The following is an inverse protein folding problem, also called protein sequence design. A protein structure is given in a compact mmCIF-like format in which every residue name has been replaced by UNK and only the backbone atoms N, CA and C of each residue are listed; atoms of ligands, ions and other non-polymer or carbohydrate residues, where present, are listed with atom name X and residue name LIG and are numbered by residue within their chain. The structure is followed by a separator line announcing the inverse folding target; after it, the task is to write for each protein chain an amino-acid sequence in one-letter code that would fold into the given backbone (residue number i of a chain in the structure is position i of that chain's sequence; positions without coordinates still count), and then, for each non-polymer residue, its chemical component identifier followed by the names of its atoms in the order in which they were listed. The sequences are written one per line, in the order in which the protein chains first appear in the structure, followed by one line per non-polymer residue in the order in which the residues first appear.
data_IF_174574386804
#
_entry.id   IF_174574386804
#
_cell.length_a   1.000
_cell.length_b   1.000
_cell.length_c   1.000
_cell.angle_alpha   90.00
_cell.angle_beta   90.00
_cell.angle_gamma   90.00
#
_symmetry.space_group_name_H-M   'P 1'
#
loop_
_entity.id
_entity.type
_entity.pdbx_description
1 polymer ?
#
# COMPACT_ATOMS: atom_id res chain seq x y z
N UNK A 1 -12.81 14.77 11.84
CA UNK A 1 -12.58 12.75 12.02
C UNK A 1 -13.79 12.40 12.99
N UNK A 2 -14.21 13.78 14.27
CA UNK A 2 -15.31 13.67 15.27
C UNK A 2 -16.51 13.83 14.30
N UNK A 3 -17.00 14.50 13.39
CA UNK A 3 -17.95 15.11 12.42
C UNK A 3 -18.39 13.65 11.43
N UNK A 4 -17.56 12.93 11.07
CA UNK A 4 -17.37 11.93 9.69
C UNK A 4 -17.70 10.62 10.85
N UNK A 5 -17.12 10.20 12.02
CA UNK A 5 -17.70 9.01 12.53
C UNK A 5 -18.61 9.20 12.79
N UNK A 6 -19.59 10.29 13.75
CA UNK A 6 -21.26 10.46 14.12
C UNK A 6 -21.68 10.58 12.33
N UNK A 7 -21.67 11.17 11.37
CA UNK A 7 -22.30 11.37 10.02
C UNK A 7 -22.46 9.81 9.39
N UNK A 8 -21.45 9.26 10.03
CA UNK A 8 -21.68 7.25 9.03
C UNK A 8 -22.55 6.89 10.09
N UNK A 9 -23.33 6.66 9.15
CA UNK A 9 -24.55 5.95 10.04
C UNK A 9 -24.78 3.86 9.66
N UNK A 10 -24.54 3.82 10.38
CA UNK A 10 -24.49 2.11 10.41
C UNK A 10 -25.58 1.28 10.47
N UNK A 11 -26.70 1.64 10.75
CA UNK A 11 -27.97 1.09 10.96
C UNK A 11 -27.98 0.04 10.36
N UNK A 12 -28.33 0.12 9.12
CA UNK A 12 -28.41 -0.59 7.99
C UNK A 12 -27.50 -1.95 8.10
N UNK A 13 -25.89 -2.03 8.96
CA UNK A 13 -25.65 -3.43 8.61
C UNK A 13 -25.50 -3.99 10.34
N UNK A 14 -25.35 -5.62 9.65
CA UNK A 14 -25.19 -6.31 11.37
C UNK A 14 -23.69 -6.69 11.30
N UNK A 15 -22.67 -6.29 10.26
CA UNK A 15 -21.39 -6.40 10.79
C UNK A 15 -20.30 -5.38 9.76
N UNK A 16 -19.82 -5.05 10.28
CA UNK A 16 -18.58 -3.86 9.50
C UNK A 16 -17.22 -4.42 9.51
N UNK A 17 -16.53 -4.28 8.27
CA UNK A 17 -15.54 -4.91 7.82
C UNK A 17 -14.66 -3.54 7.54
N UNK A 18 -13.24 -3.56 8.55
CA UNK A 18 -12.50 -2.17 8.19
C UNK A 18 -11.16 -2.41 7.76
N UNK A 19 -10.49 -2.05 6.95
CA UNK A 19 -8.90 -2.33 6.80
C UNK A 19 -8.35 -0.69 7.62
N UNK A 20 -8.20 -1.41 8.56
CA UNK A 20 -7.50 -0.17 9.70
C UNK A 20 -7.84 1.30 9.55
N UNK A 21 -9.43 1.52 9.17
CA UNK A 21 -9.62 2.87 8.91
C UNK A 21 -10.30 3.37 10.25
N UNK A 22 -10.15 4.54 10.76
CA UNK A 22 -10.42 4.60 11.67
C UNK A 22 -11.64 5.26 12.41
N UNK A 23 -12.58 6.00 10.84
CA UNK A 23 -13.72 6.83 10.93
C UNK A 23 -14.74 5.49 10.91
N UNK A 24 -14.37 4.88 10.24
CA UNK A 24 -15.37 3.15 10.16
C UNK A 24 -15.36 2.85 11.14
N UNK A 25 -14.19 2.24 11.80
CA UNK A 25 -14.20 1.19 13.06
C UNK A 25 -14.59 2.69 14.19
N UNK A 26 -14.38 3.65 14.37
CA UNK A 26 -15.13 4.66 15.83
C UNK A 26 -16.72 4.32 15.56
N UNK A 27 -17.37 4.68 14.24
CA UNK A 27 -18.38 4.72 13.84
C UNK A 27 -19.24 3.11 14.49
N UNK A 28 -18.52 2.14 14.11
CA UNK A 28 -18.94 1.00 14.42
C UNK A 28 -19.14 1.03 15.93
N UNK A 29 -18.23 1.24 16.61
CA UNK A 29 -18.00 1.04 18.40
C UNK A 29 -18.73 1.97 18.78
N UNK A 30 -19.15 3.18 18.32
CA UNK A 30 -20.09 4.38 19.18
C UNK A 30 -21.61 3.54 19.09
N UNK A 31 -21.88 3.02 17.55
CA UNK A 31 -23.04 2.22 17.18
C UNK A 31 -23.08 0.77 17.88
N UNK A 32 -22.01 0.46 18.60
CA UNK A 32 -22.33 -1.16 19.13
C UNK A 32 -22.51 -2.02 18.08
N UNK A 33 -22.15 -2.04 16.78
CA UNK A 33 -21.87 -2.84 15.73
C UNK A 33 -20.72 -3.44 15.67
N UNK A 34 -21.09 -4.61 15.61
CA UNK A 34 -19.20 -5.90 15.15
C UNK A 34 -19.06 -5.03 14.08
N UNK A 35 -17.68 -5.56 14.77
CA UNK A 35 -16.45 -5.05 13.51
C UNK A 35 -15.37 -5.83 13.50
N UNK A 36 -15.44 -6.37 12.60
CA UNK A 36 -13.59 -7.48 12.02
C UNK A 36 -12.47 -6.44 11.04
N UNK A 37 -11.35 -6.37 11.70
CA UNK A 37 -10.67 -5.44 11.33
C UNK A 37 -9.63 -6.23 10.34
N UNK A 38 -9.15 -5.86 9.20
CA UNK A 38 -8.63 -6.35 8.05
C UNK A 38 -7.47 -5.61 7.47
N UNK A 39 -6.07 -5.85 7.67
CA UNK A 39 -5.31 -5.17 7.07
C UNK A 39 -3.48 -5.77 7.96
N UNK A 40 -2.97 -5.08 7.28
CA UNK A 40 -1.59 -5.34 7.87
C UNK A 40 -1.16 -4.90 8.88
N UNK A 41 -1.40 -4.24 9.65
CA UNK A 41 -1.33 -3.74 10.93
C UNK A 41 -1.49 -4.47 12.43
N UNK A 42 -2.87 -5.01 11.56
CA UNK A 42 -3.43 -6.38 12.91
C UNK A 42 -2.54 -7.35 12.77
N UNK A 43 -1.50 -7.75 12.35
CA UNK A 43 -0.37 -8.44 12.46
C UNK A 43 0.50 -8.28 13.24
N UNK A 44 0.41 -7.30 13.65
CA UNK A 44 0.72 -6.45 14.87
C UNK A 44 -0.24 -6.91 16.08
N UNK A 45 -0.67 -7.10 16.17
CA UNK A 45 -1.25 -7.91 17.95
C UNK A 45 -0.76 -9.35 17.69
N UNK A 46 0.17 -9.85 16.94
CA UNK A 46 0.71 -10.83 17.22
C UNK A 46 2.16 -11.01 17.83
N UNK A 47 2.82 -12.26 17.83
CA UNK A 47 4.51 -12.53 17.76
C UNK A 47 5.28 -12.33 17.10
N UNK A 48 5.60 -11.17 16.42
CA UNK A 48 6.02 -11.15 14.91
C UNK A 48 7.11 -10.25 15.33
N UNK A 49 8.26 -10.30 14.19
CA UNK A 49 9.72 -9.45 14.23
C UNK A 49 9.04 -8.64 14.21
N UNK A 50 9.54 -7.08 14.74
CA UNK A 50 9.08 -5.74 14.97
C UNK A 50 10.63 -5.25 14.65
N UNK A 51 10.32 -3.94 14.57
CA UNK A 51 11.91 -2.94 14.35
C UNK A 51 11.21 -1.54 14.84
N UNK A 52 12.11 -0.73 15.76
CA UNK A 52 11.14 0.35 16.64
C UNK A 52 9.84 0.75 17.00
N UNK A 53 9.50 -0.65 17.40
CA UNK A 53 8.14 -0.74 18.16
C UNK A 53 8.77 0.10 19.62
N UNK A 54 7.68 1.41 19.81
CA UNK A 54 8.11 2.26 21.06
C UNK A 54 6.72 2.09 21.21
N UNK A 55 6.42 2.35 23.17
CA UNK A 55 5.37 2.67 23.87
C UNK A 55 3.97 3.19 22.89
N UNK A 56 4.38 4.27 22.66
CA UNK A 56 3.28 5.45 21.73
C UNK A 56 3.21 4.82 20.71
N UNK A 57 3.40 4.34 19.74
CA UNK A 57 3.34 3.89 18.60
C UNK A 57 2.64 2.37 18.46
N UNK A 58 2.93 1.60 20.20
CA UNK A 58 1.97 0.71 20.16
C UNK A 58 0.56 0.67 20.86
N UNK A 59 0.67 2.18 21.73
CA UNK A 59 -0.93 2.33 21.88
C UNK A 59 -1.66 3.24 20.21
N UNK A 60 -0.64 3.93 19.57
CA UNK A 60 -1.48 4.50 18.30
C UNK A 60 -2.49 3.44 17.53
N UNK A 61 -1.57 2.25 17.65
CA UNK A 61 -1.96 1.21 16.70
C UNK A 61 -2.93 0.30 17.01
N UNK A 62 -3.23 0.35 18.29
CA UNK A 62 -4.00 -0.46 19.38
C UNK A 62 -5.56 0.97 19.59
N UNK A 63 -5.52 1.85 18.89
CA UNK A 63 -6.39 2.61 19.42
C UNK A 63 -6.95 3.62 17.98
N UNK A 64 -6.20 3.53 17.29
CA UNK A 64 -6.18 3.92 16.17
C UNK A 64 -7.86 3.43 15.21
N UNK A 65 -7.62 2.06 14.93
CA UNK A 65 -8.87 1.41 14.49
C UNK A 65 -9.01 0.23 15.11
N UNK A 66 -10.05 0.59 16.07
CA UNK A 66 -10.26 -0.84 16.99
C UNK A 66 -11.31 -1.62 16.57
N UNK A 67 -11.09 -2.80 16.76
CA UNK A 67 -12.03 -4.07 15.92
C UNK A 67 -12.08 -4.96 17.11
N UNK A 68 -13.23 -6.00 17.06
CA UNK A 68 -13.17 -7.11 18.19
C UNK A 68 -13.00 -7.80 17.50
N UNK A 69 -12.51 -8.33 16.23
CA UNK A 69 -11.35 -9.50 15.73
C UNK A 69 -10.95 -8.30 14.35
N UNK A 70 -9.67 -8.66 15.19
CA UNK A 70 -8.31 -8.57 14.09
C UNK A 70 -7.58 -9.51 13.60
N UNK A 71 -7.81 -9.65 11.56
CA UNK A 71 -6.95 -10.45 10.90
C UNK A 71 -5.97 -9.71 10.35
N UNK A 72 -4.52 -10.04 10.62
CA UNK A 72 -3.72 -9.48 10.34
C UNK A 72 -3.29 -10.30 9.09
N UNK A 73 -2.75 -9.26 8.16
CA UNK A 73 -2.06 -9.83 6.86
C UNK A 73 -0.92 -9.51 6.90
N UNK A 74 0.21 -10.33 6.25
CA UNK A 74 2.02 -10.19 6.12
C UNK A 74 2.23 -11.42 5.21
N UNK A 75 3.10 -10.94 4.93
CA UNK A 75 3.79 -12.07 4.13
C UNK A 75 4.37 -13.54 4.28
N UNK A 76 4.55 -13.92 5.82
CA UNK A 76 4.94 -14.74 6.51
C UNK A 76 3.77 -15.08 7.35
N UNK A 77 3.88 -16.01 8.03
CA UNK A 77 2.32 -16.19 9.25
C UNK A 77 3.21 -16.56 10.53
N UNK A 78 4.53 -16.43 10.66
CA UNK A 78 5.33 -16.77 12.11
C UNK A 78 4.85 -17.95 13.44
N UNK A 79 3.93 -18.69 12.60
CA UNK A 79 3.22 -19.56 13.29
C UNK A 79 2.04 -18.72 14.20
N UNK A 80 1.67 -17.61 13.80
CA UNK A 80 0.43 -17.35 14.23
C UNK A 80 -0.97 -17.27 13.13
N UNK A 81 -1.78 -17.20 13.70
CA UNK A 81 -3.18 -16.75 12.94
C UNK A 81 -3.45 -15.76 12.02
N UNK A 82 -2.45 -15.36 11.18
CA UNK A 82 -1.91 -14.24 9.87
C UNK A 82 -2.57 -14.95 8.60
N UNK A 83 -3.02 -14.42 7.92
CA UNK A 83 -3.26 -14.49 6.57
C UNK A 83 -2.21 -13.73 5.32
N UNK A 84 -1.89 -14.58 4.48
CA UNK A 84 -1.39 -13.90 3.40
C UNK A 84 -2.04 -12.43 2.59
N UNK A 85 -0.99 -11.43 2.36
CA UNK A 85 -1.13 -10.63 1.48
C UNK A 85 -2.79 -10.81 0.52
N UNK A 86 -3.66 -9.90 0.35
CA UNK A 86 -4.86 -9.98 -0.14
C UNK A 86 -4.68 -8.78 -1.54
N UNK A 87 -4.01 -9.50 -2.79
CA UNK A 87 -3.79 -9.43 -4.02
C UNK A 87 -4.87 -9.41 -5.31
N UNK A 88 -5.09 -8.54 -5.84
CA UNK A 88 -5.85 -8.51 -7.03
C UNK A 88 -5.24 -9.41 -7.99
N UNK A 89 -5.67 -10.27 -8.49
CA UNK A 89 -5.15 -10.97 -9.87
C UNK A 89 -5.43 -10.48 -11.42
N UNK A 90 -4.63 -10.20 -11.69
CA UNK A 90 -4.27 -9.61 -12.66
C UNK A 90 -4.45 -10.85 -14.07
N UNK A 91 -4.96 -10.30 -14.99
CA UNK A 91 -4.78 -11.10 -16.13
C UNK A 91 -3.10 -10.84 -16.83
N UNK A 92 -2.54 -12.08 -15.98
CA UNK A 92 -0.58 -11.56 -16.01
C UNK A 92 -0.28 -11.16 -17.97
N UNK A 93 0.45 -9.94 -18.24
CA UNK A 93 1.07 -9.96 -19.37
C UNK A 93 2.25 -10.64 -19.74
N UNK A 94 1.75 -11.46 -20.62
CA UNK A 94 3.15 -12.35 -21.18
C UNK A 94 4.18 -11.20 -21.78
N UNK A 95 3.89 -9.99 -21.78
CA UNK A 95 4.83 -9.31 -22.64
C UNK A 95 5.63 -8.38 -21.57
N UNK A 96 6.23 -8.47 -21.01
CA UNK A 96 7.69 -8.19 -20.07
C UNK A 96 8.17 -6.73 -20.75
N UNK A 97 8.23 -5.83 -20.20
CA UNK A 97 9.24 -4.63 -20.96
C UNK A 97 10.48 -4.61 -20.40
N UNK A 98 11.51 -5.73 -20.97
CA UNK A 98 12.62 -5.49 -19.81
C UNK A 98 13.84 -4.65 -19.27
N UNK A 99 13.69 -3.16 -19.29
CA UNK A 99 13.95 -2.21 -19.58
C UNK A 99 12.84 -1.18 -18.84
N UNK A 100 11.65 -1.68 -18.91
CA UNK A 100 10.82 -0.77 -18.01
C UNK A 100 10.65 -0.90 -16.44
N UNK A 101 11.06 0.05 -15.81
CA UNK A 101 11.01 0.56 -14.44
C UNK A 101 9.60 1.47 -14.04
N UNK A 102 8.68 0.88 -13.31
CA UNK A 102 7.96 1.72 -12.54
C UNK A 102 8.94 2.44 -11.68
N UNK A 103 8.11 3.66 -11.17
CA UNK A 103 8.41 4.50 -9.96
C UNK A 103 7.53 5.20 -9.23
N UNK A 104 7.49 4.94 -7.41
CA UNK A 104 6.48 5.63 -7.54
C UNK A 104 6.79 5.31 -5.61
N UNK A 105 7.32 7.16 -5.36
CA UNK A 105 8.04 7.31 -4.19
C UNK A 105 7.23 9.02 -3.83
N UNK A 106 6.04 8.79 -3.21
CA UNK A 106 5.13 10.16 -3.32
C UNK A 106 5.87 11.02 -2.38
N UNK A 107 6.45 10.18 -0.80
CA UNK A 107 7.14 10.94 -0.43
C UNK A 107 8.69 11.66 -0.27
N UNK A 108 8.88 11.11 -1.40
CA UNK A 108 10.44 11.94 -1.74
C UNK A 108 10.36 12.97 -2.68
N UNK A 109 11.45 13.99 -3.04
CA UNK A 109 11.72 14.93 -3.94
C UNK A 109 11.33 14.48 -5.14
N UNK A 110 10.64 14.79 -6.21
CA UNK A 110 10.41 14.38 -7.18
C UNK A 110 11.23 14.69 -8.02
N UNK A 111 11.85 16.32 -8.25
CA UNK A 111 13.41 16.58 -9.04
C UNK A 111 14.47 15.61 -8.48
N UNK A 112 14.24 15.45 -7.88
CA UNK A 112 15.67 14.78 -7.18
C UNK A 112 15.71 13.25 -7.68
N UNK A 113 14.87 12.77 -7.70
CA UNK A 113 14.41 11.52 -8.05
C UNK A 113 14.90 11.32 -9.68
N UNK A 114 13.94 12.15 -10.53
CA UNK A 114 14.23 12.25 -11.80
C UNK A 114 15.71 12.77 -12.17
N UNK A 115 16.50 13.85 -11.85
CA UNK A 115 18.10 13.69 -11.69
C UNK A 115 18.68 12.69 -11.40
N UNK A 116 18.74 11.99 -10.41
CA UNK A 116 19.27 10.46 -10.24
C UNK A 116 18.89 9.56 -11.57
N UNK A 117 17.80 9.48 -11.86
CA UNK A 117 17.25 8.17 -12.76
C UNK A 117 17.61 8.46 -13.90
N UNK A 118 17.50 9.79 -14.63
CA UNK A 118 17.77 10.28 -15.90
C UNK A 118 19.54 9.57 -16.54
N UNK A 119 20.16 9.40 -15.79
CA UNK A 119 21.93 9.06 -15.98
C UNK A 119 21.76 7.56 -16.31
N UNK A 120 20.91 6.53 -16.54
CA UNK A 120 20.13 5.25 -16.45
C UNK A 120 19.69 4.97 -17.72
N UNK A 121 20.31 5.11 -18.97
CA UNK A 121 19.93 5.47 -20.30
C UNK A 121 19.15 4.11 -20.90
N UNK A 122 19.38 2.95 -20.11
CA UNK A 122 19.18 1.63 -20.69
C UNK A 122 17.76 1.24 -20.27
N UNK A 123 17.48 2.11 -19.17
CA UNK A 123 16.21 1.52 -18.45
C UNK A 123 15.48 2.98 -19.25
N UNK A 124 14.30 2.41 -19.08
CA UNK A 124 12.77 3.48 -19.09
C UNK A 124 12.18 3.43 -17.91
N UNK A 125 11.86 4.92 -17.22
CA UNK A 125 11.38 4.73 -15.76
C UNK A 125 9.56 5.66 -16.45
N UNK A 126 8.94 5.01 -15.36
CA UNK A 126 7.44 5.15 -15.51
C UNK A 126 7.52 6.49 -14.13
N UNK A 127 7.20 7.21 -13.82
CA UNK A 127 7.35 7.83 -12.82
C UNK A 127 5.92 8.53 -12.37
N UNK A 128 4.82 8.10 -11.42
CA UNK A 128 3.64 8.20 -10.89
C UNK A 128 3.66 9.27 -9.91
N UNK A 129 3.39 10.71 -10.07
CA UNK A 129 3.50 11.79 -9.23
C UNK A 129 2.73 12.29 -8.66
N UNK A 130 2.08 12.71 -7.18
CA UNK A 130 0.56 13.49 -6.91
C UNK A 130 0.61 14.74 -7.37
N UNK A 131 2.08 15.02 -7.84
CA UNK A 131 2.16 16.57 -8.60
C UNK A 131 2.64 16.86 -10.07
N UNK A 132 2.41 17.70 -10.77
CA UNK A 132 2.71 17.48 -12.01
C UNK A 132 4.10 17.71 -12.23
N UNK A 133 4.62 17.18 -12.65
CA UNK A 133 6.08 17.28 -13.42
C UNK A 133 6.89 17.44 -14.60
N UNK A 134 7.67 18.87 -14.90
CA UNK A 134 8.30 18.20 -16.48
C UNK A 134 9.33 17.24 -16.39
N UNK A 135 9.42 16.14 -17.39
CA UNK A 135 10.08 15.40 -17.47
C UNK A 135 11.11 16.03 -19.08
N UNK A 136 12.13 16.63 -18.83
CA UNK A 136 12.76 16.84 -20.21
C UNK A 136 13.69 15.16 -20.75
N UNK A 137 13.83 14.44 -19.97
CA UNK A 137 14.73 13.43 -20.65
C UNK A 137 13.65 12.08 -21.44
N UNK A 138 14.27 11.76 -22.16
CA UNK A 138 13.75 10.93 -23.41
C UNK A 138 13.47 9.34 -22.86
N UNK A 139 14.15 9.16 -21.27
CA UNK A 139 14.02 7.81 -20.97
C UNK A 139 13.45 7.77 -19.84
N UNK A 140 12.84 9.05 -19.27
CA UNK A 140 11.73 9.32 -18.29
C UNK A 140 10.50 9.67 -18.57
N UNK A 141 9.32 8.79 -18.40
CA UNK A 141 7.95 9.34 -18.44
C UNK A 141 7.45 9.49 -17.06
N UNK A 142 6.92 10.81 -16.57
CA UNK A 142 5.99 11.56 -15.98
C UNK A 142 4.55 10.93 -15.88
N UNK A 143 3.32 10.62 -15.11
CA UNK A 143 2.19 10.12 -15.25
C UNK A 143 1.48 10.85 -13.66
N UNK A 144 0.45 11.31 -14.27
CA UNK A 144 -0.57 11.67 -12.63
C UNK A 144 -0.86 10.59 -12.11
N UNK A 145 -1.17 10.76 -11.07
CA UNK A 145 -1.77 9.17 -10.39
C UNK A 145 -2.92 8.64 -11.02
N UNK A 146 -2.69 7.42 -11.18
CA UNK A 146 -3.68 6.61 -11.66
C UNK A 146 -3.79 5.33 -11.73
N UNK A 147 -4.81 4.66 -10.86
CA UNK A 147 -4.58 3.35 -10.64
C UNK A 147 -4.81 2.47 -11.64
N UNK A 148 -5.60 2.65 -13.15
CA UNK A 148 -5.64 1.91 -14.03
C UNK A 148 -3.97 1.84 -14.89
N UNK A 149 -3.38 2.88 -15.07
CA UNK A 149 -2.13 3.33 -15.69
C UNK A 149 -1.32 2.84 -14.96
N UNK A 150 -1.13 3.16 -13.48
CA UNK A 150 -0.33 2.79 -12.89
C UNK A 150 -0.43 0.98 -12.96
N UNK A 151 -1.65 0.12 -12.37
CA UNK A 151 -1.30 -1.10 -12.94
C UNK A 151 -1.19 -1.85 -14.50
N UNK A 152 -1.29 -1.08 -15.09
CA UNK A 152 -0.86 -1.56 -16.60
C UNK A 152 0.49 -1.65 -16.48
N UNK A 153 1.36 -0.64 -16.10
CA UNK A 153 2.51 -0.12 -16.37
C UNK A 153 3.50 -1.25 -15.28
N UNK A 154 2.92 -1.58 -14.04
CA UNK A 154 3.14 -2.48 -12.87
C UNK A 154 3.05 -4.11 -13.83
N UNK A 155 1.95 -4.48 -14.45
CA UNK A 155 2.36 -5.74 -15.36
C UNK A 155 3.05 -5.77 -16.20
N UNK A 156 3.21 -5.08 -17.32
CA UNK A 156 4.55 -5.42 -18.26
C UNK A 156 5.88 -4.99 -17.65
N UNK A 157 6.03 -4.10 -16.84
CA UNK A 157 7.36 -3.46 -16.34
C UNK A 157 8.70 -4.64 -15.77
N UNK A 158 9.52 -4.95 -15.92
CA UNK A 158 10.62 -5.53 -14.99
C UNK A 158 11.03 -5.34 -13.71
N UNK A 159 10.20 -4.74 -13.24
CA UNK A 159 10.66 -3.81 -11.45
C UNK A 159 9.91 -2.56 -11.19
N UNK A 160 10.14 -2.24 -9.98
CA UNK A 160 9.35 -1.26 -9.22
C UNK A 160 10.64 -0.60 -8.21
N UNK A 161 10.81 0.86 -8.42
CA UNK A 161 11.18 1.56 -7.08
C UNK A 161 9.88 2.16 -6.50
N UNK A 162 9.99 1.71 -5.12
CA UNK A 162 9.06 2.47 -4.17
C UNK A 162 9.48 2.35 -3.06
N UNK A 163 8.61 3.30 -2.07
CA UNK A 163 8.53 3.11 -0.74
C UNK A 163 8.11 1.59 -0.38
N UNK A 164 8.73 1.40 1.09
CA UNK A 164 8.03 -0.35 1.61
C UNK A 164 6.90 -0.18 1.64
N UNK A 165 5.99 0.36 1.14
CA UNK A 165 4.50 0.32 1.23
C UNK A 165 4.09 -1.47 1.32
N UNK A 166 3.50 -1.96 2.04
CA UNK A 166 2.61 -3.72 2.19
C UNK A 166 2.25 -3.90 0.80
N UNK A 167 1.20 -3.05 0.28
CA UNK A 167 0.17 -3.10 -0.32
C UNK A 167 1.68 -2.86 -2.19
N UNK A 168 2.00 -2.43 -2.27
CA UNK A 168 2.76 -2.70 -3.30
C UNK A 168 3.61 -3.78 -3.68
N UNK A 169 4.60 -3.30 -2.60
CA UNK A 169 5.46 -4.52 -2.45
C UNK A 169 4.67 -5.97 -2.11
N UNK A 170 3.56 -6.31 -2.05
CA UNK A 170 2.95 -7.80 -2.01
C UNK A 170 2.56 -8.12 -3.68
N UNK A 171 2.21 -6.77 -4.20
CA UNK A 171 1.38 -7.23 -5.69
C UNK A 171 3.01 -7.24 -6.25
N UNK A 172 4.06 -6.89 -6.36
CA UNK A 172 5.01 -6.88 -6.79
C UNK A 172 5.59 -8.15 -7.01
N UNK A 173 5.86 -8.46 -5.84
CA UNK A 173 6.12 -9.55 -5.03
C UNK A 173 5.62 -11.40 -5.78
N UNK A 174 4.17 -11.08 -5.34
CA UNK A 174 3.45 -11.72 -6.54
C UNK A 174 3.47 -11.23 -8.12
N UNK A 175 3.89 -10.64 -8.49
CA UNK A 175 4.03 -10.26 -9.78
C UNK A 175 5.58 -11.08 -10.65
N UNK A 176 6.23 -11.64 -9.14
CA UNK A 176 7.84 -11.58 -9.65
C UNK A 176 7.99 -10.32 -10.22
N UNK A 177 7.97 -9.46 -9.80
CA UNK A 177 8.54 -8.06 -10.08
C UNK A 177 10.09 -7.76 -9.81
N UNK A 178 11.13 -7.48 -9.95
CA UNK A 178 12.39 -6.91 -8.92
C UNK A 178 11.74 -5.41 -8.27
N UNK A 179 12.45 -5.64 -6.93
CA UNK A 179 12.46 -4.32 -6.00
C UNK A 179 13.08 -3.56 -5.40
N UNK A 180 13.56 -1.88 -5.90
CA UNK A 180 13.58 -1.81 -5.23
C UNK A 180 13.47 -0.70 -4.02
N UNK A 181 13.46 -1.08 -3.04
CA UNK A 181 13.19 0.22 -1.71
C UNK A 181 13.71 1.18 -1.10
N UNK A 182 12.97 2.31 -0.77
CA UNK A 182 13.58 3.39 -0.03
C UNK A 182 13.18 3.11 1.44
#
# INVERSE_FOLDING_TARGET
FIQDVKALDLSAYDLVISDFEPVTAWAAKTQKKKIVGIGHQYAFNHDIPRKGADPITNQIMKYFAPSDIGIGLHWHHFGQPILPPIIETPEISNNILRNKIVVYLPFENQHEIIKHLCAFENFHFHIYSPIPIDCPYANITCNPLSREGFKKDLYDSAGIISNAGFELASEALYLGKKILVK
#
